data_IF_804433817269
#
_entry.id   IF_804433817269
#
_cell.length_a   1.000
_cell.length_b   1.000
_cell.length_c   1.000
_cell.angle_alpha   90.00
_cell.angle_beta   90.00
_cell.angle_gamma   90.00
#
_symmetry.space_group_name_H-M   'P 1'
#
loop_
_entity.id
_entity.type
_entity.pdbx_description
1 polymer ?
#
# COMPACT_ATOMS: atom_id res chain seq x y z
N UNK A 1 -18.68 6.29 -7.14
CA UNK A 1 -20.11 7.24 -7.39
C UNK A 1 -19.84 8.35 -5.82
N UNK A 2 -19.77 7.70 -4.60
CA UNK A 2 -20.31 9.09 -3.82
C UNK A 2 -19.01 9.53 -3.87
N UNK A 3 -17.64 9.50 -3.76
CA UNK A 3 -16.80 10.41 -3.69
C UNK A 3 -16.59 11.68 -5.36
N UNK A 4 -17.03 10.98 -6.06
CA UNK A 4 -17.50 11.87 -7.38
C UNK A 4 -18.57 12.86 -6.96
N UNK A 5 -19.99 12.31 -6.66
CA UNK A 5 -20.69 13.06 -6.09
C UNK A 5 -20.48 14.44 -4.96
N UNK A 6 -19.64 13.57 -4.08
CA UNK A 6 -19.59 14.42 -3.09
C UNK A 6 -18.39 15.88 -3.33
N UNK A 7 -17.08 15.12 -4.27
CA UNK A 7 -16.57 16.45 -5.26
C UNK A 7 -17.41 17.01 -5.89
N UNK A 8 -18.25 16.68 -7.18
CA UNK A 8 -19.13 17.82 -7.69
C UNK A 8 -19.76 18.78 -6.91
N UNK A 9 -20.19 18.52 -5.59
CA UNK A 9 -21.16 19.21 -4.84
C UNK A 9 -19.92 20.38 -3.67
N UNK A 10 -18.96 20.24 -4.00
CA UNK A 10 -17.50 20.45 -3.31
C UNK A 10 -17.14 21.68 -3.85
N UNK A 11 -16.90 21.47 -5.25
CA UNK A 11 -16.38 22.27 -6.32
C UNK A 11 -17.86 22.64 -6.71
N UNK A 12 -18.83 22.87 -6.92
CA UNK A 12 -19.89 23.65 -7.31
C UNK A 12 -19.90 24.85 -5.92
N UNK A 13 -20.25 24.37 -4.82
CA UNK A 13 -19.71 25.11 -4.08
C UNK A 13 -19.11 25.78 -3.89
N UNK A 14 -17.92 25.68 -3.76
CA UNK A 14 -16.55 26.16 -3.85
C UNK A 14 -16.37 27.13 -4.96
N UNK A 15 -16.89 26.94 -6.59
CA UNK A 15 -17.29 28.04 -7.34
C UNK A 15 -17.79 28.88 -7.00
N UNK A 16 -19.29 28.71 -6.48
CA UNK A 16 -20.62 29.47 -6.24
C UNK A 16 -20.40 30.62 -5.01
N UNK A 17 -19.59 30.33 -4.06
CA UNK A 17 -18.91 30.80 -3.07
C UNK A 17 -17.91 31.99 -2.91
N UNK A 18 -16.94 31.52 -4.19
CA UNK A 18 -15.95 32.13 -4.30
C UNK A 18 -15.70 33.16 -6.01
N UNK A 19 -17.43 33.32 -6.84
CA UNK A 19 -17.48 33.28 -7.85
C UNK A 19 -16.31 34.80 -8.17
N UNK A 20 -16.63 35.90 -7.13
CA UNK A 20 -16.12 37.57 -7.14
C UNK A 20 -15.10 37.23 -7.04
N UNK A 21 -14.12 36.31 -6.48
CA UNK A 21 -12.74 36.60 -5.95
C UNK A 21 -11.56 36.03 -6.68
N UNK A 22 -12.22 34.42 -7.87
CA UNK A 22 -11.19 33.58 -8.07
C UNK A 22 -11.39 33.45 -9.54
N UNK A 23 -10.40 34.13 -9.84
CA UNK A 23 -10.11 34.14 -11.60
C UNK A 23 -9.99 32.51 -11.84
N UNK A 24 -10.86 32.49 -13.04
CA UNK A 24 -11.19 30.63 -13.46
C UNK A 24 -12.51 30.03 -13.15
N UNK A 25 -13.35 30.74 -11.93
CA UNK A 25 -14.39 29.75 -11.02
C UNK A 25 -15.58 29.32 -11.93
N UNK A 26 -15.54 29.28 -13.29
CA UNK A 26 -16.13 28.85 -14.37
C UNK A 26 -15.45 27.07 -14.46
N UNK A 27 -14.37 27.46 -14.64
CA UNK A 27 -13.83 25.68 -14.36
C UNK A 27 -14.16 25.09 -13.52
N UNK A 28 -14.10 25.49 -12.42
CA UNK A 28 -14.35 24.45 -11.18
C UNK A 28 -15.77 24.21 -11.13
N UNK A 29 -16.67 25.00 -11.77
CA UNK A 29 -18.57 25.13 -11.55
C UNK A 29 -18.57 24.09 -12.62
N UNK A 30 -17.80 24.19 -13.93
CA UNK A 30 -17.67 23.02 -15.09
C UNK A 30 -17.49 21.41 -14.44
N UNK A 31 -16.24 21.39 -13.57
CA UNK A 31 -15.97 20.46 -13.17
C UNK A 31 -16.69 19.81 -12.42
N UNK A 32 -17.16 20.59 -11.36
CA UNK A 32 -18.20 20.34 -10.28
C UNK A 32 -19.24 19.46 -10.93
N UNK A 33 -20.15 20.44 -11.79
CA UNK A 33 -21.31 19.65 -12.94
C UNK A 33 -20.78 18.04 -13.26
N UNK A 34 -19.57 18.50 -14.14
CA UNK A 34 -18.93 16.99 -14.24
C UNK A 34 -18.82 15.99 -13.73
N UNK A 35 -18.43 16.17 -12.19
CA UNK A 35 -18.10 15.30 -11.66
C UNK A 35 -19.77 14.59 -10.81
N UNK A 36 -20.79 15.53 -10.88
CA UNK A 36 -21.92 15.22 -10.23
C UNK A 36 -22.95 14.57 -11.70
N UNK A 37 -22.61 14.80 -12.84
CA UNK A 37 -23.49 13.78 -13.56
C UNK A 37 -22.44 12.55 -13.84
N UNK A 38 -21.36 11.91 -13.38
CA UNK A 38 -20.25 10.83 -13.49
C UNK A 38 -21.00 10.19 -12.75
N UNK A 39 -20.91 10.93 -11.27
CA UNK A 39 -20.92 10.58 -9.84
C UNK A 39 -22.91 10.07 -9.86
N UNK A 40 -23.88 10.95 -10.49
CA UNK A 40 -25.23 10.30 -10.54
C UNK A 40 -25.27 8.82 -11.89
N UNK A 41 -24.19 9.31 -12.98
CA UNK A 41 -24.43 8.30 -13.81
C UNK A 41 -24.06 7.08 -13.16
N UNK A 42 -23.00 7.09 -12.61
CA UNK A 42 -22.47 5.90 -11.97
C UNK A 42 -23.11 4.75 -10.81
N UNK A 43 -24.20 5.71 -10.44
CA UNK A 43 -25.19 5.38 -8.92
C UNK A 43 -26.44 4.85 -9.80
N UNK A 44 -26.88 5.36 -10.74
CA UNK A 44 -27.92 4.93 -11.68
C UNK A 44 -27.47 3.29 -12.29
N UNK A 45 -26.54 3.24 -12.78
CA UNK A 45 -25.46 2.20 -13.43
C UNK A 45 -24.71 1.41 -12.55
N UNK A 46 -24.93 0.94 -11.62
CA UNK A 46 -23.98 0.26 -11.06
C UNK A 46 -23.29 -0.80 -11.19
N UNK A 47 -23.58 -1.08 -12.74
CA UNK A 47 -22.96 -2.30 -13.34
C UNK A 47 -21.77 -2.04 -13.87
N UNK A 48 -21.49 -0.27 -14.65
CA UNK A 48 -20.58 0.01 -14.86
C UNK A 48 -19.46 0.19 -13.62
N UNK A 49 -19.96 0.86 -12.46
CA UNK A 49 -19.09 0.71 -11.16
C UNK A 49 -17.84 -0.51 -11.33
N UNK A 50 -18.93 -1.29 -10.82
CA UNK A 50 -18.87 -3.29 -10.66
C UNK A 50 -17.37 -3.49 -11.95
N UNK A 51 -17.92 -2.42 -13.10
CA UNK A 51 -16.97 -3.46 -14.08
C UNK A 51 -15.45 -2.58 -14.22
N UNK A 52 -15.55 -1.01 -14.31
CA UNK A 52 -14.39 0.13 -13.98
C UNK A 52 -13.55 -0.40 -13.03
N UNK A 53 -14.05 -0.55 -11.61
CA UNK A 53 -12.71 -0.87 -10.58
C UNK A 53 -11.64 -2.14 -11.04
N UNK A 54 -12.35 -3.48 -11.32
CA UNK A 54 -11.48 -4.02 -11.89
C UNK A 54 -9.94 -3.97 -12.51
N UNK A 55 -10.96 -3.49 -13.46
CA UNK A 55 -9.17 -2.92 -14.73
C UNK A 55 -8.42 -1.53 -14.23
N UNK A 56 -9.60 -0.65 -13.23
CA UNK A 56 -8.29 0.10 -12.48
C UNK A 56 -7.09 -0.56 -11.60
N UNK A 57 -7.78 -1.49 -11.48
CA UNK A 57 -6.87 -2.06 -9.86
C UNK A 57 -5.96 -3.29 -10.68
N UNK A 58 -6.37 -3.66 -11.91
CA UNK A 58 -5.87 -4.59 -12.61
C UNK A 58 -4.14 -3.78 -13.29
N UNK A 59 -4.85 -2.71 -13.79
CA UNK A 59 -3.30 -2.21 -14.17
C UNK A 59 -2.87 -2.07 -12.92
N UNK A 60 -3.16 -1.24 -12.29
CA UNK A 60 -2.22 -1.06 -11.09
C UNK A 60 -1.64 -1.75 -10.76
N UNK A 61 -2.30 -3.12 -10.43
CA UNK A 61 -1.41 -4.44 -9.83
C UNK A 61 -0.44 -4.68 -11.02
N UNK A 62 -0.75 -4.51 -11.85
CA UNK A 62 0.38 -5.15 -13.28
C UNK A 62 1.45 -3.86 -13.16
N UNK A 63 1.32 -2.70 -13.38
CA UNK A 63 2.42 -2.09 -13.39
C UNK A 63 3.10 -1.90 -12.09
N UNK A 64 2.62 -1.82 -10.72
CA UNK A 64 3.43 -2.62 -9.97
C UNK A 64 4.47 -3.61 -9.86
N UNK A 65 3.51 -5.11 -10.21
CA UNK A 65 4.44 -6.13 -10.74
C UNK A 65 5.28 -6.12 -11.74
N UNK A 66 5.40 -5.36 -12.39
CA UNK A 66 6.19 -4.68 -13.83
C UNK A 66 7.66 -4.09 -12.81
N UNK A 67 7.17 -2.89 -11.86
CA UNK A 67 8.53 -2.39 -11.35
C UNK A 67 9.12 -3.85 -10.72
N UNK A 68 8.66 -4.08 -9.61
CA UNK A 68 8.77 -5.52 -8.75
C UNK A 68 9.87 -6.35 -9.56
N UNK A 69 9.14 -6.49 -10.33
CA UNK A 69 10.23 -7.37 -11.76
C UNK A 69 11.20 -7.15 -11.73
N UNK A 70 11.73 -5.54 -11.87
CA UNK A 70 12.87 -4.84 -12.45
C UNK A 70 13.30 -4.91 -11.02
N UNK A 71 12.65 -4.59 -10.12
CA UNK A 71 13.42 -4.58 -8.65
C UNK A 71 14.37 -5.72 -8.25
N UNK A 72 13.57 -7.35 -8.74
CA UNK A 72 14.14 -8.24 -8.49
C UNK A 72 15.34 -8.50 -9.20
N UNK A 73 15.43 -7.89 -10.51
CA UNK A 73 16.46 -8.53 -11.17
C UNK A 73 17.86 -7.08 -10.68
N UNK A 74 17.60 -6.07 -10.57
CA UNK A 74 18.54 -5.47 -9.84
C UNK A 74 19.00 -6.04 -8.42
N UNK A 75 18.17 -6.73 -7.74
CA UNK A 75 18.48 -7.67 -6.41
C UNK A 75 19.06 -8.81 -7.07
N UNK A 76 19.25 -9.40 -8.22
CA UNK A 76 20.03 -9.82 -8.53
C UNK A 76 21.51 -9.61 -8.73
N UNK A 77 21.52 -8.33 -9.62
CA UNK A 77 22.84 -7.96 -10.13
C UNK A 77 23.57 -7.38 -8.20
N UNK A 78 22.78 -7.38 -7.56
CA UNK A 78 23.73 -7.20 -6.24
C UNK A 78 24.10 -7.99 -5.27
N UNK A 79 23.91 -9.28 -5.57
CA UNK A 79 24.10 -10.65 -4.70
C UNK A 79 23.04 -10.59 -3.99
N UNK A 80 21.61 -10.15 -3.77
CA UNK A 80 20.95 -10.30 -2.82
C UNK A 80 20.28 -11.96 -2.98
N UNK A 81 20.79 -12.83 -2.21
CA UNK A 81 19.96 -14.17 -2.38
C UNK A 81 18.63 -14.76 -2.20
N UNK A 82 17.62 -13.81 -1.60
CA UNK A 82 16.06 -13.36 -2.07
C UNK A 82 15.76 -13.45 -3.18
N UNK A 83 16.95 -12.99 -4.20
CA UNK A 83 15.73 -12.03 -5.61
C UNK A 83 14.88 -12.78 -6.38
N UNK A 84 14.91 -14.37 -6.74
CA UNK A 84 14.08 -15.35 -6.86
C UNK A 84 12.65 -15.05 -6.37
N UNK A 85 12.77 -15.16 -5.10
CA UNK A 85 10.86 -15.40 -5.07
C UNK A 85 10.29 -13.96 -5.55
N UNK A 86 11.11 -12.43 -5.33
CA UNK A 86 10.93 -11.54 -5.79
C UNK A 86 10.08 -11.45 -6.99
N UNK A 87 11.31 -12.09 -8.01
CA UNK A 87 10.78 -12.41 -9.23
C UNK A 87 9.43 -12.97 -9.18
N UNK A 88 9.25 -14.40 -8.88
CA UNK A 88 8.08 -15.42 -9.13
C UNK A 88 6.82 -14.40 -8.37
N UNK A 89 7.27 -13.64 -7.38
CA UNK A 89 6.02 -12.96 -6.93
C UNK A 89 5.41 -12.11 -8.26
N UNK A 90 6.27 -11.59 -8.36
CA UNK A 90 6.12 -10.02 -9.41
C UNK A 90 5.53 -10.88 -11.04
N UNK A 91 6.09 -11.72 -11.57
CA UNK A 91 5.13 -12.56 -12.34
C UNK A 91 4.21 -13.41 -12.26
N UNK A 92 3.38 -13.92 -10.96
CA UNK A 92 2.52 -14.12 -10.74
C UNK A 92 1.44 -12.89 -10.67
N UNK A 93 1.82 -12.09 -9.78
CA UNK A 93 1.42 -10.55 -9.81
C UNK A 93 1.16 -10.30 -11.56
N UNK A 94 2.08 -10.15 -12.30
CA UNK A 94 1.81 -9.62 -14.20
C UNK A 94 0.60 -10.71 -14.48
N UNK A 95 0.68 -11.90 -14.20
CA UNK A 95 -0.61 -12.97 -14.60
C UNK A 95 -1.90 -12.74 -14.36
N UNK A 96 -1.52 -12.41 -12.75
CA UNK A 96 -3.32 -12.28 -11.83
C UNK A 96 -3.90 -10.45 -12.56
N UNK A 97 -2.76 -10.32 -12.79
CA UNK A 97 -3.49 -8.62 -13.36
C UNK A 97 -4.09 -8.47 -15.04
N UNK A 98 -3.39 -9.26 -15.84
CA UNK A 98 -4.20 -10.01 -17.14
C UNK A 98 -5.38 -10.55 -16.80
N UNK A 99 -5.38 -12.01 -16.04
CA UNK A 99 -6.76 -12.28 -15.74
C UNK A 99 -7.64 -11.29 -15.09
N UNK A 100 -7.63 -10.28 -14.57
CA UNK A 100 -8.32 -8.91 -13.65
C UNK A 100 -8.96 -8.00 -14.82
N UNK A 101 -8.13 -7.84 -16.22
CA UNK A 101 -8.43 -7.45 -17.15
C UNK A 101 -9.13 -8.17 -17.68
N UNK A 102 -8.56 -9.02 -18.39
CA UNK A 102 -9.43 -10.11 -19.16
C UNK A 102 -10.78 -10.20 -18.77
N UNK A 103 -11.21 -10.81 -17.58
CA UNK A 103 -12.44 -11.20 -17.22
C UNK A 103 -13.06 -10.29 -15.60
N UNK A 104 -13.33 -9.43 -16.08
CA UNK A 104 -13.65 -8.06 -14.92
C UNK A 104 -14.73 -8.54 -14.44
N UNK A 105 -15.98 -9.26 -14.63
CA UNK A 105 -17.66 -9.79 -14.12
C UNK A 105 -16.63 -11.02 -13.13
N UNK A 106 -15.76 -11.87 -13.46
CA UNK A 106 -14.99 -12.81 -12.21
C UNK A 106 -14.21 -12.33 -11.19
N UNK A 107 -13.26 -10.76 -11.91
CA UNK A 107 -12.74 -10.48 -11.18
C UNK A 107 -12.84 -9.45 -9.75
N UNK A 108 -14.25 -8.86 -9.48
CA UNK A 108 -14.77 -7.97 -8.68
C UNK A 108 -14.85 -9.53 -7.58
N UNK A 109 -15.47 -10.43 -7.62
CA UNK A 109 -15.14 -11.49 -6.46
C UNK A 109 -14.12 -11.89 -6.13
N UNK A 110 -13.19 -12.05 -7.23
CA UNK A 110 -11.48 -12.14 -6.96
C UNK A 110 -11.15 -11.19 -5.99
N UNK A 111 -11.37 -10.17 -6.54
CA UNK A 111 -10.94 -8.85 -5.77
C UNK A 111 -11.51 -8.16 -4.27
N UNK A 112 -12.49 -8.96 -3.98
CA UNK A 112 -13.21 -9.52 -2.47
C UNK A 112 -12.36 -10.32 -1.67
N UNK A 113 -11.99 -11.74 -2.17
CA UNK A 113 -11.40 -12.76 -1.78
C UNK A 113 -10.17 -12.74 -1.40
N UNK A 114 -9.69 -11.98 -2.02
CA UNK A 114 -7.98 -11.64 -2.37
C UNK A 114 -8.08 -10.89 -1.31
N UNK A 115 -8.75 -9.48 -1.24
CA UNK A 115 -8.55 -8.49 -0.03
C UNK A 115 -8.46 -9.18 1.51
N UNK A 116 -10.25 -9.90 1.24
CA UNK A 116 -10.11 -10.43 2.54
C UNK A 116 -9.08 -11.19 3.31
N UNK A 117 -8.52 -12.07 2.43
CA UNK A 117 -7.28 -13.14 2.50
C UNK A 117 -6.27 -12.22 3.12
N UNK A 118 -6.01 -11.14 1.96
CA UNK A 118 -4.74 -10.18 2.73
C UNK A 118 -5.22 -9.75 3.90
N UNK A 119 -5.59 -9.65 4.55
CA UNK A 119 -6.41 -8.99 5.98
C UNK A 119 -6.02 -10.46 6.82
N UNK A 120 -6.62 -11.42 6.06
CA UNK A 120 -6.30 -12.52 7.10
C UNK A 120 -4.76 -13.25 7.39
N UNK A 121 -3.99 -12.50 5.88
CA UNK A 121 -2.46 -12.88 6.13
C UNK A 121 -1.62 -11.93 7.25
N UNK A 122 -2.34 -10.97 6.88
CA UNK A 122 -1.82 -9.82 8.05
C UNK A 122 -1.89 -9.74 9.21
N UNK A 123 -3.18 -10.26 9.36
CA UNK A 123 -3.63 -10.31 10.51
C UNK A 123 -3.04 -11.85 11.60
N UNK A 124 -2.42 -12.82 11.08
CA UNK A 124 -1.78 -13.82 11.34
C UNK A 124 -0.91 -13.15 11.54
N UNK A 125 0.00 -12.37 10.38
CA UNK A 125 1.50 -12.28 10.51
C UNK A 125 1.57 -11.20 11.76
N UNK A 126 0.63 -10.35 12.10
CA UNK A 126 0.54 -9.33 13.15
C UNK A 126 0.78 -9.83 14.37
N UNK A 127 -0.21 -11.49 15.16
CA UNK A 127 -0.45 -11.80 15.64
C UNK A 127 1.18 -12.83 16.36
N UNK A 128 1.73 -13.27 14.85
CA UNK A 128 3.27 -13.97 15.19
C UNK A 128 4.15 -12.99 15.65
N UNK A 129 4.14 -12.12 14.40
CA UNK A 129 5.15 -10.87 15.44
C UNK A 129 5.32 -10.56 16.84
N UNK A 130 3.75 -10.15 17.20
CA UNK A 130 3.59 -9.89 18.85
C UNK A 130 4.04 -10.82 19.69
N UNK A 131 3.89 -12.42 18.85
CA UNK A 131 4.91 -13.30 19.81
C UNK A 131 6.19 -13.36 19.66
N UNK A 132 6.71 -13.10 18.51
CA UNK A 132 8.24 -12.79 18.56
C UNK A 132 8.82 -12.16 19.26
N UNK A 133 7.97 -10.62 19.30
CA UNK A 133 8.56 -9.57 20.78
C UNK A 133 8.29 -10.12 21.98
N UNK A 134 7.47 -10.99 21.90
CA UNK A 134 7.00 -10.86 23.48
C UNK A 134 7.76 -12.03 24.13
N UNK A 135 8.72 -13.08 22.99
CA UNK A 135 9.63 -14.24 23.15
C UNK A 135 11.19 -13.14 23.39
N UNK A 136 11.31 -12.23 22.80
CA UNK A 136 12.43 -11.42 22.87
C UNK A 136 12.55 -10.51 24.50
N UNK A 137 11.31 -9.85 24.71
CA UNK A 137 11.68 -9.53 25.77
C UNK A 137 11.44 -10.20 27.06
N UNK A 138 11.44 -11.71 27.17
CA UNK A 138 11.78 -12.49 27.93
C UNK A 138 12.97 -12.83 28.23
N UNK A 139 14.27 -12.31 27.53
CA UNK A 139 15.25 -12.55 27.69
C UNK A 139 16.55 -11.12 28.02
N UNK A 140 15.79 -10.03 28.90
CA UNK A 140 16.62 -8.82 29.67
C UNK A 140 18.04 -8.57 30.57
N UNK A 141 17.50 -10.41 31.37
CA UNK A 141 18.03 -10.07 33.01
C UNK A 141 19.35 -11.05 32.82
N UNK A 142 20.00 -12.00 31.92
CA UNK A 142 21.28 -12.25 31.61
C UNK A 142 22.30 -11.43 30.87
N UNK A 143 21.92 -10.27 29.99
CA UNK A 143 22.57 -10.20 29.32
C UNK A 143 23.27 -8.48 30.07
N UNK A 144 22.38 -7.89 30.47
CA UNK A 144 22.62 -6.96 31.38
C UNK A 144 23.92 -6.96 32.30
N UNK A 145 24.17 -8.23 33.29
CA UNK A 145 25.18 -8.12 34.01
C UNK A 145 26.79 -8.29 33.41
N UNK A 146 26.57 -9.47 32.57
CA UNK A 146 27.78 -9.32 31.96
C UNK A 146 28.39 -8.20 30.91
N UNK A 147 27.35 -7.78 30.13
CA UNK A 147 27.80 -6.40 29.31
C UNK A 147 28.12 -5.52 30.28
N UNK A 148 27.64 -5.18 31.72
CA UNK A 148 28.13 -4.26 32.66
C UNK A 148 29.42 -4.27 32.95
N UNK A 149 29.96 -5.78 33.55
CA UNK A 149 30.90 -6.38 34.34
C UNK A 149 31.80 -5.97 32.99
N UNK A 150 32.06 -6.60 31.81
CA UNK A 150 33.00 -6.10 30.33
C UNK A 150 33.22 -4.65 30.54
N UNK A 151 32.12 -3.64 30.32
CA UNK A 151 32.30 -2.34 30.43
C UNK A 151 33.07 -1.61 31.31
N UNK A 152 32.91 -2.22 32.49
CA UNK A 152 33.71 -1.62 34.02
C UNK A 152 35.21 -1.86 33.90
N UNK A 153 35.09 -3.19 33.38
CA UNK A 153 36.68 -4.14 33.14
C UNK A 153 37.53 -3.03 31.98
N UNK A 154 36.90 -3.17 31.16
CA UNK A 154 37.47 -1.97 29.67
C UNK A 154 37.88 -0.59 30.52
N UNK A 155 36.75 0.08 31.11
CA UNK A 155 37.49 1.29 31.61
C UNK A 155 38.40 0.97 32.60
N UNK A 156 38.46 0.13 33.71
CA UNK A 156 39.55 0.30 34.46
C UNK A 156 40.94 -0.45 34.28
N UNK A 157 40.78 -0.60 32.58
CA UNK A 157 41.90 -1.51 31.73
C UNK A 157 42.43 0.29 31.57
N UNK A 158 41.68 0.61 30.30
CA UNK A 158 41.46 2.46 30.20
C UNK A 158 42.52 3.49 30.84
N UNK A 159 41.96 3.01 32.11
CA UNK A 159 42.47 4.26 33.46
C UNK A 159 43.84 3.75 33.56
N UNK A 160 44.64 2.13 33.84
CA UNK A 160 45.65 1.71 34.10
C UNK A 160 46.58 1.76 32.82
N UNK A 161 46.04 2.29 31.13
CA UNK A 161 47.02 2.87 30.63
C UNK A 161 47.64 4.18 30.34
N UNK A 162 46.37 4.92 30.73
CA UNK A 162 46.47 6.49 31.18
C UNK A 162 46.95 6.84 31.95
N UNK A 163 47.70 6.10 33.04
CA UNK A 163 48.45 6.62 34.59
C UNK A 163 49.90 5.88 34.10
#
# INVERSE_FOLDING_TARGET
>A
SVSFLVSGLFEGFFAVSNYKSLNGWGWYLVSGILHLVIGIYLTVYPQISMAVLPYVVGFTVLFRSFLSLGMAFEMKSSGVLNWGNVAISSILGILLSFLLITNPVFSGLSLVVLTALSFIFSGIASVLIAFNLRKIKKHPEKLSDELKSKIEEIQAEIEQQIK
#
